data_IF_265685452254
#
_entry.id   IF_265685452254
#
_cell.length_a   1.000
_cell.length_b   1.000
_cell.length_c   1.000
_cell.angle_alpha   90.00
_cell.angle_beta   90.00
_cell.angle_gamma   90.00
#
_symmetry.space_group_name_H-M   'P 1'
#
loop_
_entity.id
_entity.type
_entity.pdbx_description
1 polymer ?
#
# COMPACT_ATOMS: atom_id res chain seq x y z
N UNK A 1 15.97 -6.67 13.95
CA UNK A 1 14.46 -6.68 14.18
C UNK A 1 13.89 -7.52 14.89
N UNK A 2 14.45 -8.87 14.28
CA UNK A 2 14.49 -9.79 15.63
C UNK A 2 14.87 -10.28 16.80
N UNK A 3 16.07 -9.44 16.52
CA UNK A 3 16.55 -9.75 18.41
C UNK A 3 16.15 -8.36 19.21
N UNK A 4 14.80 -8.01 18.48
CA UNK A 4 14.53 -6.87 19.60
C UNK A 4 12.70 -7.64 20.40
N UNK A 5 12.14 -8.42 19.46
CA UNK A 5 11.41 -9.01 19.26
C UNK A 5 11.28 -10.58 20.93
N UNK A 6 12.55 -10.42 20.83
CA UNK A 6 13.12 -11.70 21.44
C UNK A 6 13.04 -11.00 23.22
N UNK A 7 14.32 -9.93 23.03
CA UNK A 7 13.87 -8.81 24.17
C UNK A 7 12.68 -8.44 25.10
N UNK A 8 11.87 -8.66 24.39
CA UNK A 8 10.31 -7.59 25.09
C UNK A 8 9.75 -9.20 25.53
N UNK A 9 9.51 -10.54 24.52
CA UNK A 9 9.06 -11.27 24.78
C UNK A 9 10.06 -11.79 26.21
N UNK A 10 11.43 -12.28 26.34
CA UNK A 10 12.30 -12.60 27.05
C UNK A 10 11.93 -11.97 28.64
N UNK A 11 11.62 -10.61 28.42
CA UNK A 11 11.24 -9.77 29.28
C UNK A 11 9.94 -9.92 30.29
N UNK A 12 8.75 -10.51 29.88
CA UNK A 12 8.01 -10.71 30.06
C UNK A 12 7.56 -11.67 30.61
N UNK A 13 8.43 -12.76 30.26
CA UNK A 13 8.63 -14.11 30.92
C UNK A 13 9.47 -14.00 32.18
N UNK A 14 10.19 -12.59 32.16
CA UNK A 14 11.14 -12.61 33.57
C UNK A 14 9.80 -11.97 34.41
N UNK A 15 9.15 -11.46 34.27
CA UNK A 15 8.27 -10.52 34.98
C UNK A 15 7.35 -11.39 35.61
N UNK A 16 6.57 -12.29 35.01
CA UNK A 16 5.46 -13.41 34.87
C UNK A 16 6.33 -14.21 35.78
N UNK A 17 7.52 -14.25 35.47
CA UNK A 17 8.24 -15.47 35.99
C UNK A 17 8.82 -15.26 37.80
N UNK A 18 9.11 -13.77 37.79
CA UNK A 18 9.30 -12.98 39.41
C UNK A 18 8.09 -12.87 39.87
N UNK A 19 7.45 -12.81 39.73
CA UNK A 19 5.86 -12.39 40.54
C UNK A 19 5.18 -14.28 40.73
N UNK A 20 5.85 -15.31 39.87
CA UNK A 20 5.46 -16.41 40.42
C UNK A 20 6.62 -17.09 41.47
N UNK A 21 8.03 -16.53 41.25
CA UNK A 21 8.99 -17.02 42.10
C UNK A 21 8.87 -16.40 44.11
N UNK A 22 8.35 -15.23 43.49
CA UNK A 22 8.21 -15.15 45.39
C UNK A 22 6.84 -15.71 45.65
N UNK A 23 5.74 -16.95 45.12
CA UNK A 23 4.39 -17.29 46.24
C UNK A 23 4.96 -19.08 45.84
N UNK A 24 6.29 -19.14 46.25
CA UNK A 24 6.57 -20.65 46.07
C UNK A 24 6.18 -22.20 47.12
N UNK A 25 4.87 -22.24 46.99
CA UNK A 25 4.30 -23.86 47.83
C UNK A 25 3.10 -24.29 46.61
N UNK A 26 2.93 -23.86 45.36
CA UNK A 26 1.81 -24.85 45.17
C UNK A 26 1.84 -24.79 43.54
N UNK A 27 3.22 -25.33 42.86
CA UNK A 27 4.25 -25.25 41.81
C UNK A 27 3.60 -26.05 40.40
N UNK A 28 2.71 -26.89 40.64
CA UNK A 28 1.88 -27.47 39.66
C UNK A 28 0.72 -26.72 38.98
N UNK A 29 -0.42 -25.84 39.63
CA UNK A 29 -1.16 -25.09 39.71
C UNK A 29 -1.17 -23.48 38.94
N UNK A 30 -0.04 -23.08 39.14
CA UNK A 30 1.21 -21.71 38.55
C UNK A 30 1.51 -22.11 37.08
N UNK A 31 1.81 -22.93 37.05
CA UNK A 31 2.17 -23.52 35.56
C UNK A 31 1.15 -23.28 34.74
N UNK A 32 -0.07 -24.13 34.75
CA UNK A 32 -1.27 -24.03 34.19
C UNK A 32 -1.96 -22.66 34.09
N UNK A 33 -1.88 -21.78 34.89
CA UNK A 33 -2.36 -20.36 34.79
C UNK A 33 -1.95 -19.33 34.10
N UNK A 34 -0.72 -19.25 34.07
CA UNK A 34 -0.09 -18.75 32.97
C UNK A 34 -0.52 -18.69 31.51
N UNK A 35 -0.43 -20.06 31.34
CA UNK A 35 -1.02 -20.40 29.44
C UNK A 35 -2.21 -19.89 29.89
N UNK A 36 -2.77 -19.92 30.24
CA UNK A 36 -4.36 -19.45 30.09
C UNK A 36 -4.70 -18.08 29.61
N UNK A 37 -4.26 -16.99 30.79
CA UNK A 37 -3.82 -15.59 30.11
C UNK A 37 -3.38 -15.43 29.15
N UNK A 38 -1.50 -16.10 29.06
CA UNK A 38 -1.34 -16.01 27.76
C UNK A 38 -1.96 -16.09 26.49
N UNK A 39 -2.75 -17.34 26.07
CA UNK A 39 -3.59 -17.39 25.19
C UNK A 39 -4.39 -16.84 24.79
N UNK A 40 -5.22 -15.88 26.10
CA UNK A 40 -6.17 -14.79 25.77
C UNK A 40 -5.77 -13.46 25.12
N UNK A 41 -4.16 -13.47 25.55
CA UNK A 41 -3.54 -12.08 24.99
C UNK A 41 -2.97 -12.47 23.64
N UNK A 42 -2.49 -13.73 23.76
CA UNK A 42 -2.10 -14.31 21.73
C UNK A 42 -3.23 -13.83 21.43
N UNK A 43 -4.68 -14.41 21.30
CA UNK A 43 -6.17 -14.35 20.75
C UNK A 43 -6.17 -12.92 20.30
N UNK A 44 -6.19 -11.86 21.01
CA UNK A 44 -6.58 -10.28 21.15
C UNK A 44 -5.12 -10.06 20.33
N UNK A 45 -3.98 -10.17 20.62
CA UNK A 45 -2.94 -9.43 19.24
C UNK A 45 -3.25 -10.39 18.37
N UNK A 46 -3.15 -11.34 17.71
CA UNK A 46 -3.41 -12.01 16.63
C UNK A 46 -4.49 -11.38 15.31
N UNK A 47 -5.67 -10.81 16.16
CA UNK A 47 -6.45 -10.21 15.48
C UNK A 47 -6.44 -9.06 15.41
N UNK A 48 -5.57 -8.14 15.98
CA UNK A 48 -5.59 -6.84 16.48
C UNK A 48 -6.31 -5.97 17.08
N UNK A 49 -7.67 -6.40 17.73
CA UNK A 49 -8.83 -5.97 18.13
C UNK A 49 -8.79 -6.50 19.99
N UNK A 50 -8.92 -6.04 20.77
CA UNK A 50 -9.37 -6.50 22.18
C UNK A 50 -11.13 -6.23 22.38
N UNK A 51 -11.76 -7.37 22.19
CA UNK A 51 -12.92 -7.25 22.30
C UNK A 51 -13.90 -7.51 24.03
N UNK A 52 -14.50 -6.73 24.16
CA UNK A 52 -15.16 -6.83 25.58
C UNK A 52 -14.85 -7.96 25.95
N UNK A 53 -15.53 -9.21 25.54
CA UNK A 53 -15.61 -10.44 25.86
C UNK A 53 -14.15 -10.70 26.54
N UNK A 54 -13.25 -10.53 25.77
CA UNK A 54 -11.29 -10.60 26.30
C UNK A 54 -11.32 -10.12 27.13
N UNK A 55 -11.68 -8.90 27.20
CA UNK A 55 -11.45 -7.56 28.32
C UNK A 55 -12.36 -8.42 29.84
N UNK A 56 -13.21 -9.32 29.15
CA UNK A 56 -13.98 -9.77 30.88
C UNK A 56 -13.30 -10.65 30.74
N UNK A 57 -12.65 -11.97 29.73
CA UNK A 57 -12.28 -13.00 30.40
C UNK A 57 -10.57 -12.59 31.10
N UNK A 58 -10.17 -11.51 30.87
CA UNK A 58 -8.88 -11.21 31.49
C UNK A 58 -8.94 -10.56 32.34
N UNK A 59 -10.21 -9.84 32.70
CA UNK A 59 -10.32 -9.41 34.11
C UNK A 59 -10.98 -10.81 35.40
N UNK A 60 -11.62 -11.39 35.02
CA UNK A 60 -11.63 -12.77 35.72
C UNK A 60 -10.65 -13.51 35.83
N UNK A 61 -9.48 -13.49 35.27
CA UNK A 61 -8.13 -14.14 35.15
C UNK A 61 -7.16 -13.44 36.33
N UNK A 62 -7.24 -11.96 35.65
CA UNK A 62 -6.53 -11.17 37.00
C UNK A 62 -7.51 -10.72 38.39
N UNK A 63 -8.28 -11.72 38.60
CA UNK A 63 -9.31 -11.37 39.70
C UNK A 63 -8.54 -12.65 40.00
N UNK A 64 -8.88 -13.88 39.85
CA UNK A 64 -8.47 -15.39 40.19
C UNK A 64 -7.21 -15.45 40.48
N UNK A 65 -6.15 -14.67 40.07
CA UNK A 65 -5.06 -15.17 40.27
C UNK A 65 -4.02 -13.53 40.83
N UNK A 66 -5.02 -12.77 41.78
CA UNK A 66 -4.18 -11.72 42.04
C UNK A 66 -3.41 -11.04 41.44
N UNK A 67 -3.54 -10.48 40.23
CA UNK A 67 -3.03 -9.79 39.26
C UNK A 67 -3.46 -8.32 38.88
N UNK A 68 -2.64 -7.26 38.41
CA UNK A 68 -3.03 -6.05 38.41
C UNK A 68 -3.73 -6.07 36.88
N UNK A 69 -5.24 -5.95 36.93
CA UNK A 69 -6.00 -5.78 35.24
C UNK A 69 -5.63 -4.69 34.62
N UNK A 70 -5.01 -3.52 35.37
CA UNK A 70 -5.20 -2.41 34.44
C UNK A 70 -3.59 -2.56 33.99
N UNK A 71 -2.56 -3.05 34.92
CA UNK A 71 -0.74 -2.88 34.18
C UNK A 71 -1.33 -4.26 32.94
N UNK A 72 -1.90 -5.40 32.95
CA UNK A 72 -2.20 -6.79 32.14
C UNK A 72 -2.57 -5.89 30.62
N UNK A 73 -4.08 -4.75 30.82
CA UNK A 73 -4.44 -4.91 29.79
C UNK A 73 -3.64 -3.31 29.04
N UNK A 74 -3.07 -2.49 29.63
CA UNK A 74 -2.17 -1.72 29.14
C UNK A 74 -0.55 -2.19 28.29
N UNK A 75 -0.44 -3.70 28.79
CA UNK A 75 0.57 -4.34 28.02
C UNK A 75 0.26 -5.30 27.10
N UNK A 76 -1.27 -5.21 26.93
CA UNK A 76 -2.19 -6.11 25.91
C UNK A 76 -2.93 -4.71 24.85
N UNK A 77 -3.43 -3.60 24.84
CA UNK A 77 -3.27 -2.90 23.73
C UNK A 77 -2.06 -1.83 23.35
N UNK A 78 -0.86 -2.21 24.18
CA UNK A 78 0.58 -2.01 23.62
C UNK A 78 0.75 -3.03 22.47
N UNK A 79 0.47 -4.08 22.75
CA UNK A 79 0.83 -5.05 22.28
C UNK A 79 -0.13 -5.03 20.64
N UNK A 80 -1.20 -4.92 20.68
CA UNK A 80 -1.92 -5.04 19.56
C UNK A 80 -1.57 -3.62 18.80
N UNK A 81 -1.36 -2.47 19.46
CA UNK A 81 -1.19 -1.48 19.08
C UNK A 81 0.34 -1.20 18.10
N UNK A 82 1.09 -2.38 18.29
CA UNK A 82 2.62 -2.28 17.87
C UNK A 82 2.34 -3.44 16.81
N UNK A 83 1.19 -4.50 16.94
CA UNK A 83 0.63 -5.08 15.69
C UNK A 83 0.54 -4.62 14.53
N UNK A 84 -0.46 -3.68 15.04
CA UNK A 84 -0.82 -2.96 14.01
C UNK A 84 -0.65 -1.61 13.09
N UNK A 85 0.70 -1.57 13.62
CA UNK A 85 1.69 -0.32 13.37
C UNK A 85 2.33 -1.11 12.28
N UNK A 86 2.99 -1.96 12.76
CA UNK A 86 4.01 -3.06 11.91
C UNK A 86 3.23 -3.78 10.31
N UNK A 87 1.99 -4.17 10.73
CA UNK A 87 1.11 -4.20 9.73
C UNK A 87 0.81 -3.09 8.55
N UNK A 88 0.00 -1.93 9.04
CA UNK A 88 0.19 -0.78 8.67
C UNK A 88 1.80 -0.59 7.60
N UNK A 89 2.57 -0.64 7.93
CA UNK A 89 3.84 -0.22 7.59
C UNK A 89 4.23 -1.37 6.69
N UNK A 90 4.30 -2.59 6.79
CA UNK A 90 4.09 -3.83 5.95
C UNK A 90 3.20 -3.57 4.59
N UNK A 91 2.22 -3.52 4.94
CA UNK A 91 1.21 -2.49 4.00
C UNK A 91 1.78 -1.79 3.09
N UNK A 92 1.83 -0.62 3.40
CA UNK A 92 2.77 0.62 2.77
C UNK A 92 3.22 0.49 2.01
N UNK A 93 4.72 -0.16 2.58
CA UNK A 93 5.84 -0.90 1.53
C UNK A 93 5.38 -1.54 0.90
N UNK A 94 4.51 -2.61 0.67
CA UNK A 94 3.69 -3.40 -0.26
C UNK A 94 3.59 -2.37 -1.52
N UNK A 95 2.61 -2.04 -0.94
CA UNK A 95 1.23 -1.13 -2.38
C UNK A 95 2.52 -0.02 -2.58
N UNK A 96 3.90 0.86 -2.30
CA UNK A 96 4.32 1.85 -2.29
C UNK A 96 5.42 0.97 -3.50
N UNK A 97 6.20 0.00 -3.46
CA UNK A 97 6.64 -0.65 -3.97
C UNK A 97 6.21 -1.42 -5.46
N UNK A 98 5.21 -1.68 -4.99
CA UNK A 98 3.94 -2.07 -6.54
C UNK A 98 3.57 -1.17 -7.40
N UNK A 99 3.48 -0.15 -6.51
CA UNK A 99 3.47 1.58 -7.37
C UNK A 99 4.71 1.70 -8.28
N UNK A 100 5.65 1.65 -7.77
CA UNK A 100 6.79 1.97 -8.38
C UNK A 100 7.55 0.88 -9.50
N UNK A 101 6.62 -0.20 -9.03
CA UNK A 101 7.17 -1.82 -10.03
C UNK A 101 6.61 -1.31 -10.95
N UNK A 102 5.17 -0.72 -10.72
CA UNK A 102 4.19 -0.33 -12.10
C UNK A 102 4.95 0.68 -12.82
N UNK A 103 5.43 1.81 -12.32
CA UNK A 103 5.94 3.09 -13.43
C UNK A 103 6.96 1.91 -14.11
N UNK A 104 7.68 1.45 -13.52
CA UNK A 104 8.76 0.75 -14.68
C UNK A 104 8.41 -0.23 -15.67
N UNK A 105 7.57 -1.07 -15.18
CA UNK A 105 6.57 -1.67 -16.38
C UNK A 105 5.68 -0.68 -17.42
N UNK A 106 5.25 -0.07 -17.13
CA UNK A 106 4.78 0.98 -18.24
C UNK A 106 5.98 1.39 -19.09
N UNK A 107 6.94 2.22 -18.17
CA UNK A 107 8.17 2.93 -19.22
C UNK A 107 8.90 1.71 -20.35
N UNK A 108 8.30 0.20 -19.70
CA UNK A 108 9.59 -0.85 -20.58
C UNK A 108 8.01 -1.10 -22.15
N UNK A 109 6.94 -0.78 -21.74
CA UNK A 109 6.48 -0.58 -23.08
C UNK A 109 6.07 0.47 -24.36
N UNK A 110 6.68 1.32 -23.78
CA UNK A 110 7.92 2.61 -24.81
C UNK A 110 8.54 1.85 -25.63
N UNK A 111 8.54 1.68 -26.63
CA UNK A 111 10.03 1.37 -27.71
C UNK A 111 11.17 2.97 -27.46
N UNK A 112 12.41 2.29 -27.58
CA UNK A 112 13.19 3.39 -27.31
C UNK A 112 13.57 3.76 -28.99
N UNK A 113 13.16 3.06 -29.72
CA UNK A 113 13.33 3.90 -30.92
C UNK A 113 12.18 4.67 -31.55
N UNK A 114 11.32 5.11 -30.87
CA UNK A 114 10.74 5.97 -30.98
C UNK A 114 10.47 6.55 -30.06
N UNK A 115 10.61 6.52 -28.68
CA UNK A 115 10.41 7.08 -27.39
C UNK A 115 11.40 7.58 -26.41
N UNK A 116 11.75 9.04 -26.30
CA UNK A 116 12.54 9.23 -25.21
C UNK A 116 11.66 10.03 -24.29
N UNK A 117 12.10 9.15 -22.92
CA UNK A 117 12.13 9.75 -21.20
C UNK A 117 12.22 10.85 -21.42
N UNK A 118 11.17 12.33 -21.33
CA UNK A 118 11.86 13.95 -20.80
C UNK A 118 11.89 13.94 -19.43
N UNK A 119 10.89 13.30 -18.57
CA UNK A 119 10.69 13.21 -16.86
C UNK A 119 10.38 12.12 -16.45
N UNK A 120 10.84 11.75 -15.64
CA UNK A 120 10.38 10.16 -15.03
C UNK A 120 10.52 10.90 -13.13
N UNK A 121 9.08 10.96 -12.95
CA UNK A 121 8.92 11.29 -11.36
C UNK A 121 9.86 10.46 -10.66
N UNK A 122 9.62 8.79 -10.54
CA UNK A 122 11.10 7.65 -10.24
C UNK A 122 12.34 7.93 -9.57
N UNK A 123 12.64 8.88 -10.33
CA UNK A 123 14.02 9.10 -10.68
C UNK A 123 14.01 10.61 -9.04
N UNK A 124 13.24 11.15 -9.05
CA UNK A 124 13.42 11.81 -7.80
C UNK A 124 13.60 12.00 -6.38
N UNK A 125 14.71 10.85 -6.12
CA UNK A 125 14.97 10.59 -4.88
C UNK A 125 16.45 11.38 -5.02
N UNK A 126 16.48 12.39 -5.24
CA UNK A 126 17.68 12.74 -4.33
C UNK A 126 18.02 13.24 -3.06
N UNK A 127 19.17 12.62 -2.35
CA UNK A 127 19.73 13.14 -1.32
C UNK A 127 18.49 12.82 -0.13
N UNK A 128 18.42 12.23 -0.13
CA UNK A 128 16.91 11.52 0.70
C UNK A 128 16.06 12.14 1.37
N UNK A 129 15.57 13.38 0.29
CA UNK A 129 14.48 14.38 0.16
C UNK A 129 13.53 13.63 -0.72
N UNK A 130 11.91 13.65 -0.61
CA UNK A 130 10.98 13.53 -1.56
C UNK A 130 11.20 15.14 -2.35
N UNK A 131 11.43 15.28 -3.27
CA UNK A 131 10.84 16.58 -3.90
C UNK A 131 9.17 16.56 -3.77
N UNK A 132 9.49 17.91 -3.45
CA UNK A 132 7.57 18.46 -2.86
C UNK A 132 6.88 17.98 -4.84
N UNK A 133 5.59 17.07 -4.26
CA UNK A 133 4.65 16.83 -4.98
C UNK A 133 4.52 17.58 -6.41
N UNK A 134 5.41 16.93 -7.64
CA UNK A 134 4.86 17.67 -8.71
C UNK A 134 3.95 17.85 -9.62
N UNK A 135 2.95 18.94 -9.90
CA UNK A 135 1.72 18.91 -10.59
C UNK A 135 2.37 18.25 -11.70
N UNK A 136 3.12 17.30 -11.94
CA UNK A 136 3.05 16.78 -13.30
C UNK A 136 2.91 15.64 -13.28
N UNK A 137 2.35 14.69 -14.00
CA UNK A 137 1.91 12.82 -14.21
C UNK A 137 3.30 12.46 -14.09
N UNK A 138 3.50 10.71 -13.94
CA UNK A 138 4.59 10.74 -13.40
C UNK A 138 5.83 10.29 -14.28
N UNK A 139 5.27 10.39 -15.77
CA UNK A 139 6.79 10.10 -16.92
C UNK A 139 6.00 10.70 -17.81
N UNK A 140 6.73 11.72 -18.42
CA UNK A 140 6.95 12.54 -19.67
C UNK A 140 7.58 12.17 -20.90
N UNK A 141 7.22 12.03 -21.47
CA UNK A 141 7.52 11.48 -22.83
C UNK A 141 7.82 12.00 -24.22
N UNK A 142 8.42 11.90 -25.27
CA UNK A 142 8.66 12.56 -26.02
C UNK A 142 8.54 11.24 -27.53
N UNK A 143 7.55 11.43 -28.06
CA UNK A 143 7.34 10.14 -29.07
C UNK A 143 7.90 10.99 -30.57
N UNK A 144 8.94 10.20 -31.59
CA UNK A 144 9.36 10.47 -32.58
C UNK A 144 8.83 9.53 -33.92
N UNK A 145 8.15 9.92 -35.10
CA UNK A 145 7.80 9.05 -35.25
C UNK A 145 7.91 9.91 -36.98
N UNK A 146 9.34 9.11 -38.05
CA UNK A 146 9.16 9.80 -39.17
C UNK A 146 9.67 11.50 -39.20
N UNK A 147 8.95 12.01 -39.58
CA UNK A 147 9.19 14.16 -39.43
C UNK A 147 8.58 14.53 -38.46
N UNK A 148 7.34 13.61 -37.54
CA UNK A 148 6.18 13.96 -36.82
C UNK A 148 6.82 13.65 -35.56
N UNK A 149 6.57 14.87 -34.30
CA UNK A 149 7.28 14.47 -33.11
C UNK A 149 5.84 15.10 -32.41
N UNK A 150 5.85 14.39 -30.55
CA UNK A 150 4.51 15.15 -30.13
C UNK A 150 5.50 14.78 -28.52
N UNK A 151 5.13 15.36 -27.64
CA UNK A 151 4.97 14.74 -26.33
C UNK A 151 3.70 13.94 -25.76
N UNK A 152 3.53 13.57 -25.31
CA UNK A 152 2.72 13.05 -24.13
C UNK A 152 3.02 12.66 -22.59
N UNK A 153 2.29 12.48 -21.94
CA UNK A 153 2.52 11.98 -20.78
C UNK A 153 1.51 11.08 -19.83
N UNK A 154 2.16 10.66 -18.88
CA UNK A 154 1.56 9.06 -18.14
C UNK A 154 1.51 9.50 -16.71
N UNK A 155 0.26 9.11 -16.22
CA UNK A 155 -0.20 9.09 -14.58
C UNK A 155 -0.23 7.38 -14.62
N UNK A 156 0.93 6.66 -13.37
CA UNK A 156 0.69 5.59 -13.21
C UNK A 156 -0.32 4.80 -12.09
N UNK A 157 -0.90 3.83 -12.45
CA UNK A 157 -1.37 3.67 -10.71
C UNK A 157 -1.85 1.87 -10.72
N UNK A 158 -1.44 1.29 -9.65
CA UNK A 158 -1.59 0.04 -9.74
C UNK A 158 -2.34 0.11 -8.37
N UNK A 159 -3.30 -1.08 -9.02
CA UNK A 159 -4.37 -1.72 -7.33
C UNK A 159 -4.46 -3.25 -7.32
N UNK A 160 -4.81 -3.16 -6.53
CA UNK A 160 -4.71 -5.03 -5.84
C UNK A 160 -5.69 -5.15 -6.44
N UNK A 161 -6.96 -4.50 -6.27
CA UNK A 161 -8.33 -4.62 -6.54
C UNK A 161 -9.18 -3.60 -7.23
N UNK A 162 -10.19 -3.63 -7.59
CA UNK A 162 -11.24 -2.85 -7.75
C UNK A 162 -12.31 -2.30 -6.43
N UNK A 163 -12.74 -1.65 -6.41
CA UNK A 163 -13.44 -0.93 -5.39
C UNK A 163 -14.42 -0.06 -5.94
N UNK A 164 -15.69 -0.69 -5.58
CA UNK A 164 -16.93 -0.26 -5.75
C UNK A 164 -17.14 -0.24 -7.42
N UNK A 165 -16.51 -1.60 -8.01
CA UNK A 165 -16.87 -1.72 -9.26
C UNK A 165 -15.76 -0.52 -10.16
N UNK A 166 -14.71 -0.18 -9.92
CA UNK A 166 -14.10 0.70 -10.46
C UNK A 166 -12.66 1.01 -10.15
N UNK A 167 -12.50 2.10 -10.49
CA UNK A 167 -10.51 2.73 -9.64
C UNK A 167 -11.44 4.05 -9.30
N UNK A 168 -10.67 4.55 -8.47
CA UNK A 168 -10.42 6.11 -7.38
C UNK A 168 -8.92 6.18 -8.64
N UNK A 169 -8.32 6.55 -9.16
CA UNK A 169 -7.22 6.64 -9.67
C UNK A 169 -6.50 8.00 -9.46
N UNK A 170 -6.79 9.26 -8.88
CA UNK A 170 -6.49 10.33 -8.07
C UNK A 170 -7.39 10.53 -7.03
N UNK A 171 -7.14 11.81 -5.79
CA UNK A 171 -7.79 12.70 -5.27
C UNK A 171 -8.47 13.95 -6.41
N UNK A 172 -9.34 14.44 -6.08
CA UNK A 172 -9.63 15.58 -6.57
C UNK A 172 -8.98 16.49 -7.07
N UNK A 173 -8.11 17.16 -6.04
CA UNK A 173 -7.09 18.04 -6.47
C UNK A 173 -6.07 17.73 -7.07
N UNK A 174 -6.14 16.56 -7.21
CA UNK A 174 -4.64 15.76 -8.21
C UNK A 174 -5.59 15.41 -9.41
N UNK A 175 -6.54 15.09 -9.81
CA UNK A 175 -7.20 15.08 -11.49
C UNK A 175 -7.31 16.47 -11.75
N UNK A 176 -7.98 17.67 -11.25
CA UNK A 176 -7.91 19.05 -11.67
C UNK A 176 -6.09 19.30 -12.20
N UNK A 177 -5.00 18.86 -11.20
CA UNK A 177 -3.81 19.34 -11.51
C UNK A 177 -3.60 18.60 -12.67
N UNK A 178 -3.83 17.30 -13.14
CA UNK A 178 -3.76 16.56 -14.62
C UNK A 178 -4.04 17.27 -15.43
N UNK A 179 -5.54 17.91 -15.50
CA UNK A 179 -6.19 19.03 -16.59
C UNK A 179 -5.62 20.03 -16.61
N UNK A 180 -5.52 20.66 -15.87
CA UNK A 180 -4.62 21.73 -15.35
C UNK A 180 -2.85 21.76 -16.31
N UNK A 181 -2.73 20.84 -16.02
CA UNK A 181 -1.18 20.25 -16.74
C UNK A 181 -1.63 19.76 -18.54
N UNK A 182 -2.40 19.26 -18.85
CA UNK A 182 -2.60 18.57 -20.02
C UNK A 182 -3.01 20.20 -21.32
N UNK A 183 -4.20 20.96 -20.44
CA UNK A 183 -4.63 22.07 -20.92
C UNK A 183 -3.74 23.56 -21.21
N UNK A 184 -2.46 23.21 -20.30
CA UNK A 184 -1.68 24.59 -19.99
C UNK A 184 -0.52 23.83 -21.19
N UNK A 185 0.02 22.88 -20.73
CA UNK A 185 0.75 22.64 -21.76
C UNK A 185 0.41 21.62 -23.15
N UNK A 186 -0.42 21.74 -23.69
CA UNK A 186 -1.02 20.92 -24.60
C UNK A 186 -0.51 19.65 -24.78
N UNK A 187 -0.40 18.94 -23.88
CA UNK A 187 0.22 17.61 -23.85
C UNK A 187 -0.68 16.51 -22.99
N UNK A 188 -0.99 15.44 -24.38
CA UNK A 188 -2.06 14.76 -24.07
C UNK A 188 -1.73 13.68 -22.75
N UNK A 189 -2.53 13.69 -21.78
CA UNK A 189 -2.20 12.64 -20.36
C UNK A 189 -3.03 11.32 -20.23
N UNK A 190 -2.37 10.36 -20.27
CA UNK A 190 -2.81 9.07 -19.54
C UNK A 190 -2.68 8.82 -18.66
N UNK A 191 -3.87 7.58 -18.65
CA UNK A 191 -4.37 7.14 -16.80
C UNK A 191 -3.76 5.84 -17.20
N UNK A 192 -2.74 5.32 -17.27
CA UNK A 192 -2.59 4.00 -17.18
C UNK A 192 -2.70 3.28 -15.53
N UNK A 193 -3.26 2.37 -15.70
CA UNK A 193 -4.18 1.50 -14.49
C UNK A 193 -3.75 -0.23 -14.56
N UNK A 194 -2.87 -0.55 -13.85
CA UNK A 194 -2.98 -1.57 -13.37
C UNK A 194 -3.69 -2.40 -12.41
N UNK A 195 -4.18 -3.48 -12.70
CA UNK A 195 -4.74 -4.29 -11.88
C UNK A 195 -4.71 -6.27 -11.34
N UNK A 196 -4.87 -6.15 -10.16
CA UNK A 196 -4.22 -7.37 -10.26
C UNK A 196 -2.55 -7.69 -10.00
N UNK A 197 -2.31 -9.00 -9.69
CA UNK A 197 -1.06 -9.55 -10.19
C UNK A 197 0.04 -8.79 -9.21
N UNK A 198 1.22 -8.20 -9.49
CA UNK A 198 2.11 -7.47 -9.05
C UNK A 198 2.05 -6.41 -9.73
N UNK A 199 2.76 -5.10 -9.28
CA UNK A 199 3.33 -3.94 -10.02
C UNK A 199 4.27 -4.37 -11.10
N UNK A 200 4.96 -5.10 -11.55
CA UNK A 200 5.39 -5.37 -12.77
C UNK A 200 4.96 -6.72 -13.80
N UNK A 201 3.88 -7.06 -13.16
CA UNK A 201 3.27 -7.83 -14.34
C UNK A 201 1.37 -8.00 -13.26
N UNK A 202 0.53 -6.71 -14.47
CA UNK A 202 -0.71 -7.33 -13.54
C UNK A 202 -1.30 -7.83 -14.35
N UNK A 203 -2.66 -8.22 -13.65
CA UNK A 203 -3.23 -9.27 -14.62
C UNK A 203 -4.57 -8.28 -15.50
N UNK A 204 -4.16 -7.20 -15.45
CA UNK A 204 -5.25 -6.52 -16.56
C UNK A 204 -4.53 -4.96 -16.35
N UNK A 205 -4.59 -4.17 -17.52
CA UNK A 205 -3.82 -2.97 -18.34
C UNK A 205 -4.75 -2.33 -18.77
N UNK A 206 -4.85 -1.04 -18.15
CA UNK A 206 -5.80 0.26 -19.11
C UNK A 206 -5.47 1.08 -19.61
N UNK A 207 -5.58 1.99 -20.42
CA UNK A 207 -4.96 3.11 -20.93
C UNK A 207 -6.03 4.43 -21.27
N UNK A 208 -6.10 5.05 -20.27
CA UNK A 208 -7.48 6.07 -20.41
C UNK A 208 -6.94 7.23 -20.67
N UNK A 209 -7.51 8.11 -22.09
CA UNK A 209 -6.79 9.43 -22.24
C UNK A 209 -7.40 9.88 -21.21
N UNK A 210 -7.08 11.31 -20.46
CA UNK A 210 -7.71 12.42 -19.82
C UNK A 210 -8.65 12.89 -20.07
N UNK A 211 -8.27 12.96 -21.29
CA UNK A 211 -9.55 13.86 -22.13
C UNK A 211 -11.04 13.00 -22.28
N UNK A 212 -11.12 11.74 -21.80
CA UNK A 212 -12.41 10.92 -22.20
C UNK A 212 -12.65 10.43 -20.35
N UNK A 213 -12.11 11.21 -19.75
CA UNK A 213 -12.48 10.68 -17.99
C UNK A 213 -12.79 12.47 -17.35
N UNK A 214 -14.08 11.95 -16.66
CA UNK A 214 -14.79 13.15 -16.00
C UNK A 214 -15.09 12.98 -14.33
N UNK A 215 -14.37 12.39 -14.33
CA UNK A 215 -14.35 12.72 -12.44
C UNK A 215 -13.00 11.51 -12.22
N UNK A 216 -12.43 11.84 -10.89
CA UNK A 216 -11.18 11.25 -10.51
C UNK A 216 -11.86 9.88 -10.09
N UNK A 217 -12.74 8.92 -10.89
CA UNK A 217 -13.37 7.58 -10.29
C UNK A 217 -13.34 6.92 -11.82
N UNK A 218 -13.43 6.11 -12.26
CA UNK A 218 -13.73 5.12 -13.50
C UNK A 218 -14.17 3.90 -12.60
N UNK A 219 -15.53 3.80 -13.31
CA UNK A 219 -16.43 2.59 -13.56
C UNK A 219 -15.44 1.42 -14.18
N UNK A 220 -15.60 0.38 -14.14
CA UNK A 220 -15.16 -0.90 -15.14
C UNK A 220 -15.94 -1.10 -16.03
N UNK A 221 -16.87 -0.68 -16.65
CA UNK A 221 -17.39 -0.48 -17.79
C UNK A 221 -16.72 0.45 -18.79
N UNK A 222 -16.50 1.35 -18.47
CA UNK A 222 -15.76 2.80 -19.12
C UNK A 222 -13.74 2.01 -19.41
N UNK A 223 -13.43 1.28 -18.28
CA UNK A 223 -12.34 1.02 -18.34
C UNK A 223 -12.01 -0.35 -19.24
N UNK A 224 -13.00 -0.88 -19.81
CA UNK A 224 -13.02 -2.13 -20.59
C UNK A 224 -12.90 -1.18 -22.26
N UNK A 225 -13.53 -0.11 -22.31
CA UNK A 225 -12.90 0.34 -23.69
C UNK A 225 -11.43 0.74 -23.73
N UNK A 226 -10.67 0.87 -22.72
CA UNK A 226 -9.71 1.15 -22.74
C UNK A 226 -8.48 0.28 -22.41
N UNK A 227 -8.88 -1.35 -22.46
CA UNK A 227 -8.21 -2.41 -22.09
C UNK A 227 -7.01 -2.84 -22.69
N UNK A 228 -6.25 -2.96 -22.47
CA UNK A 228 -4.36 -3.32 -23.34
C UNK A 228 -4.04 -4.89 -23.20
N UNK A 229 -3.36 -5.10 -24.21
CA UNK A 229 -3.04 -6.95 -23.88
C UNK A 229 -1.72 -6.31 -22.85
N UNK A 230 -1.68 -6.68 -22.23
CA UNK A 230 -0.36 -7.11 -20.99
C UNK A 230 1.21 -7.20 -21.71
N UNK A 231 0.90 -7.71 -22.49
CA UNK A 231 2.64 -8.20 -23.41
C UNK A 231 2.62 -7.56 -24.56
N UNK A 232 2.11 -6.20 -24.81
CA UNK A 232 1.96 -5.37 -26.15
C UNK A 232 2.78 -4.01 -25.85
N UNK A 233 3.72 -3.95 -26.57
CA UNK A 233 4.69 -2.31 -26.51
C UNK A 233 3.63 -1.09 -27.16
N UNK A 234 3.50 0.18 -26.08
CA UNK A 234 2.32 0.96 -26.76
C UNK A 234 2.89 2.05 -28.34
N UNK A 235 1.94 2.16 -29.11
CA UNK A 235 2.08 3.29 -29.73
C UNK A 235 1.07 4.25 -30.06
N UNK A 236 1.35 5.42 -30.38
CA UNK A 236 1.30 7.07 -30.04
C UNK A 236 0.75 7.25 -31.40
N UNK A 237 -0.55 7.31 -31.58
CA UNK A 237 -1.01 8.02 -32.94
C UNK A 237 -1.22 9.43 -32.90
N UNK A 238 -0.64 9.91 -33.44
CA UNK A 238 -0.49 11.63 -33.27
C UNK A 238 -1.97 12.59 -33.89
N UNK A 239 -2.33 12.04 -34.64
CA UNK A 239 -3.82 12.10 -35.38
C UNK A 239 -4.78 11.88 -34.65
N UNK A 240 -4.69 11.40 -33.91
CA UNK A 240 -6.46 10.77 -33.30
C UNK A 240 -5.95 11.09 -31.56
N UNK A 241 -4.99 11.64 -31.30
CA UNK A 241 -4.02 11.44 -29.57
C UNK A 241 -4.39 9.90 -29.12
N UNK A 242 -4.25 9.33 -29.44
CA UNK A 242 -4.51 7.84 -28.81
C UNK A 242 -3.15 6.83 -28.76
N UNK A 243 -3.05 6.53 -27.61
CA UNK A 243 -2.47 5.41 -27.73
C UNK A 243 -3.20 3.53 -27.61
N UNK A 244 -2.25 2.88 -28.75
CA UNK A 244 -2.57 1.89 -29.47
C UNK A 244 -1.59 0.44 -28.74
#
# INVERSE_FOLDING_TARGET
MIVGLIMIVGLFTLIIGAVIYFNSNNKIAVIDNGRELEKVIEMAVADGVLTDNERTLIEQIAIEKELDYNEIITEVETRISTFNSDSETEIIDYNKKNGDDFEKYIVQKFDKKYYSIKEWAGDKYINGTYAKTTPQPDILLEFKFRQKSSQLSIECKWRKNLYKNGVEFAKQEQFERYRNFQDNMNIPVFIAIGIGGKGHSPEQLFIVPLSKIDSNFIHINKLKYYEKRVNTNFFFDIETNELK
#
